data_IF_993463588289
#
_entry.id   IF_993463588289
#
_cell.length_a   1.000
_cell.length_b   1.000
_cell.length_c   1.000
_cell.angle_alpha   90.00
_cell.angle_beta   90.00
_cell.angle_gamma   90.00
#
_symmetry.space_group_name_H-M   'P 1'
#
loop_
_entity.id
_entity.type
_entity.pdbx_description
1 polymer ?
#
# COMPACT_ATOMS: atom_id res chain seq x y z
N UNK A 1 -4.80 3.32 3.44
CA UNK A 1 -4.91 2.26 2.62
C UNK A 1 -5.60 2.73 1.58
N UNK A 2 -5.68 2.51 0.38
CA UNK A 2 -6.73 3.20 -0.65
C UNK A 2 -6.70 1.82 -1.60
N UNK A 3 -7.93 2.39 -2.28
CA UNK A 3 -9.00 1.31 -3.24
C UNK A 3 -9.00 2.18 -4.48
N UNK A 4 -8.46 1.29 -5.61
CA UNK A 4 -8.55 2.03 -6.80
C UNK A 4 -8.38 0.88 -7.99
N UNK A 5 -9.61 1.37 -9.21
CA UNK A 5 -9.15 0.32 -10.36
C UNK A 5 -9.44 -0.80 -10.18
N UNK A 6 -10.48 -1.37 -9.49
CA UNK A 6 -10.33 -2.67 -8.78
C UNK A 6 -9.12 -3.55 -7.82
N UNK A 7 -8.41 -2.76 -7.71
CA UNK A 7 -7.61 -2.86 -6.48
C UNK A 7 -7.31 -2.32 -4.96
N UNK A 8 -6.90 -3.10 -4.16
CA UNK A 8 -6.78 -2.35 -2.94
C UNK A 8 -5.36 -2.80 -1.96
N UNK A 9 -4.84 -1.46 -2.06
CA UNK A 9 -3.61 -1.86 -1.23
C UNK A 9 -3.45 -1.39 0.40
N UNK A 10 -3.37 -1.70 1.11
CA UNK A 10 -2.98 -1.83 2.61
C UNK A 10 -1.50 -1.95 3.16
N UNK A 11 -1.39 -0.21 3.60
CA UNK A 11 -0.20 -0.17 4.17
C UNK A 11 -0.29 -0.39 5.66
N UNK A 12 0.59 -0.66 6.48
CA UNK A 12 0.41 -0.56 7.91
C UNK A 12 2.32 -0.54 8.48
N UNK A 13 1.49 1.06 8.58
CA UNK A 13 2.99 2.16 9.07
C UNK A 13 2.70 1.92 10.68
N UNK A 14 4.41 1.38 10.54
CA UNK A 14 4.75 0.61 12.20
C UNK A 14 4.81 -0.42 12.49
N UNK A 15 5.03 -1.42 11.10
CA UNK A 15 4.96 -2.64 11.02
C UNK A 15 5.07 -3.15 9.32
N UNK A 16 6.53 -3.49 9.08
CA UNK A 16 6.86 -3.83 7.68
C UNK A 16 5.81 -5.25 7.40
N UNK A 17 5.28 -5.96 8.67
CA UNK A 17 5.36 -7.60 8.06
C UNK A 17 3.58 -7.84 7.73
N UNK A 18 2.64 -6.55 7.59
CA UNK A 18 1.44 -6.71 7.52
C UNK A 18 1.09 -6.03 6.37
N UNK A 19 1.77 -5.49 5.60
CA UNK A 19 1.69 -4.97 4.26
C UNK A 19 0.82 -5.85 3.02
N UNK A 20 -0.18 -5.41 2.57
CA UNK A 20 -1.08 -6.38 1.65
C UNK A 20 -1.61 -5.34 0.42
N UNK A 21 -1.80 -6.38 -0.65
CA UNK A 21 -2.26 -6.25 -2.05
C UNK A 21 -2.94 -7.05 -2.59
N UNK A 22 -4.57 -6.44 -3.15
CA UNK A 22 -5.46 -7.39 -3.35
C UNK A 22 -6.21 -6.94 -4.70
N UNK A 23 -5.71 -7.89 -5.73
CA UNK A 23 -6.86 -7.78 -6.52
C UNK A 23 -8.33 -7.94 -6.48
N UNK A 24 -8.85 -7.11 -6.30
CA UNK A 24 -10.56 -7.18 -6.06
C UNK A 24 -11.55 -7.66 -7.43
N UNK A 25 -10.59 -7.59 -8.65
CA UNK A 25 -11.35 -8.04 -9.87
C UNK A 25 -11.35 -9.67 -9.97
N UNK A 26 -10.26 -10.41 -9.49
CA UNK A 26 -9.76 -11.54 -9.59
C UNK A 26 -10.56 -12.29 -8.13
N UNK A 27 -10.42 -11.34 -7.16
CA UNK A 27 -10.16 -12.27 -5.52
C UNK A 27 -10.85 -11.01 -4.78
N UNK A 28 -11.94 -10.83 -5.20
CA UNK A 28 -13.35 -9.90 -4.82
C UNK A 28 -13.24 -10.24 -3.03
N UNK A 29 -12.90 -11.56 -2.79
CA UNK A 29 -13.13 -11.84 -0.63
C UNK A 29 -11.75 -11.57 -0.72
N UNK A 30 -11.07 -10.66 -1.17
CA UNK A 30 -9.28 -10.88 -0.59
C UNK A 30 -8.46 -11.89 0.04
N UNK A 31 -8.62 -13.35 -0.45
CA UNK A 31 -8.44 -13.95 0.17
C UNK A 31 -6.55 -14.36 0.09
N UNK A 32 -6.27 -13.33 -1.55
CA UNK A 32 -5.04 -13.03 -1.68
C UNK A 32 -3.99 -12.48 -1.22
N UNK A 33 -3.06 -12.14 -0.36
CA UNK A 33 -1.95 -11.45 -0.34
C UNK A 33 -1.01 -11.43 -1.46
N UNK A 34 -1.24 -10.53 -2.47
CA UNK A 34 -0.30 -10.59 -3.19
C UNK A 34 0.65 -9.23 -3.24
N UNK A 35 1.22 -8.67 -2.01
CA UNK A 35 2.13 -7.72 -1.55
C UNK A 35 3.53 -8.46 -1.91
N UNK A 36 3.56 -10.05 -1.83
CA UNK A 36 5.23 -10.15 -2.20
C UNK A 36 5.08 -11.09 -3.76
N UNK A 37 4.16 -10.24 -4.35
CA UNK A 37 4.21 -11.10 -6.15
C UNK A 37 4.92 -10.34 -6.35
N UNK A 38 6.08 -10.79 -7.49
CA UNK A 38 7.17 -10.10 -7.73
C UNK A 38 6.52 -9.36 -8.89
N UNK A 39 5.41 -9.63 -10.03
CA UNK A 39 4.47 -9.32 -10.75
C UNK A 39 3.85 -8.22 -10.34
N UNK A 40 3.56 -7.76 -9.40
CA UNK A 40 3.00 -6.87 -8.98
C UNK A 40 3.97 -5.88 -8.37
N UNK A 41 5.15 -5.34 -8.38
CA UNK A 41 6.15 -4.63 -7.59
C UNK A 41 5.57 -3.36 -8.52
N UNK A 42 4.85 -3.25 -9.81
CA UNK A 42 4.89 -1.66 -9.92
C UNK A 42 3.72 -1.42 -10.06
N UNK A 43 2.47 -2.36 -9.90
CA UNK A 43 1.57 -2.15 -9.36
C UNK A 43 1.20 -1.48 -7.82
N UNK A 44 1.97 -2.23 -7.07
CA UNK A 44 2.14 -1.45 -5.95
C UNK A 44 3.15 -0.46 -5.32
N UNK A 45 4.12 -0.27 -6.35
CA UNK A 45 4.64 1.34 -6.30
C UNK A 45 3.57 2.24 -7.20
N UNK A 46 2.98 2.01 -7.84
CA UNK A 46 2.08 3.10 -8.58
C UNK A 46 0.90 3.45 -7.15
N UNK A 47 0.10 2.21 -6.94
CA UNK A 47 -0.49 2.77 -5.39
C UNK A 47 0.20 3.05 -4.44
N UNK A 48 1.16 2.72 -4.14
CA UNK A 48 1.93 3.11 -3.10
C UNK A 48 2.33 5.01 -3.16
N UNK A 49 2.71 5.47 -4.28
CA UNK A 49 2.49 6.69 -5.23
C UNK A 49 1.30 7.63 -4.52
N UNK A 50 0.29 7.29 -5.18
CA UNK A 50 -1.31 7.55 -5.03
C UNK A 50 -1.27 7.63 -3.76
N UNK A 51 -1.16 6.64 -2.84
CA UNK A 51 -1.44 6.88 -1.28
C UNK A 51 -0.84 8.15 -0.34
N UNK A 52 0.64 7.84 -0.95
CA UNK A 52 1.14 9.07 -0.08
C UNK A 52 0.42 10.40 -0.82
N UNK A 53 0.69 10.57 -1.81
CA UNK A 53 0.39 11.58 -2.36
C UNK A 53 -1.56 12.24 -1.76
N UNK A 54 -2.21 10.99 -1.27
CA UNK A 54 -3.39 11.55 -0.68
C UNK A 54 -3.08 11.99 0.45
N UNK A 55 -2.40 10.97 1.58
CA UNK A 55 -1.69 11.69 2.64
C UNK A 55 -1.40 12.73 3.10
N UNK A 56 -0.80 13.26 2.16
CA UNK A 56 0.27 14.19 1.87
C UNK A 56 -1.22 15.55 1.90
N UNK A 57 -2.38 15.32 1.11
CA UNK A 57 -3.27 15.92 0.40
C UNK A 57 -4.14 16.36 1.75
N UNK A 58 -4.08 15.35 2.68
CA UNK A 58 -5.11 15.59 3.94
C UNK A 58 -4.03 16.09 5.49
N UNK A 59 -2.98 16.32 5.24
CA UNK A 59 -2.06 16.53 6.11
C UNK A 59 -1.67 15.76 7.31
N UNK A 60 -1.82 14.08 6.39
CA UNK A 60 -1.93 12.97 7.22
C UNK A 60 -0.47 13.51 8.33
N UNK A 61 -0.91 12.99 9.72
CA UNK A 61 0.35 12.67 11.07
C UNK A 61 0.95 11.70 10.98
N UNK A 62 0.65 10.52 10.31
CA UNK A 62 1.41 9.17 9.99
C UNK A 62 2.73 9.73 9.02
N UNK A 63 2.17 10.67 8.07
CA UNK A 63 3.76 11.27 6.91
C UNK A 63 5.10 11.50 8.58
N UNK A 64 3.97 12.10 9.56
CA UNK A 64 4.71 13.54 10.21
C UNK A 64 5.51 13.17 10.99
N UNK A 65 5.49 11.85 11.70
CA UNK A 65 5.98 10.93 12.40
C UNK A 65 7.20 10.61 11.63
N UNK A 66 8.22 10.99 11.48
CA UNK A 66 9.85 11.16 11.75
C UNK A 66 10.00 9.66 12.48
N UNK A 67 9.69 8.40 12.29
CA UNK A 67 9.62 7.61 13.55
C UNK A 67 9.72 6.03 12.64
N UNK A 68 8.56 6.21 11.93
CA UNK A 68 7.64 4.30 11.02
C UNK A 68 8.75 4.18 9.78
N UNK A 69 9.64 3.64 10.09
CA UNK A 69 10.45 2.90 9.50
C UNK A 69 9.92 2.54 8.29
N UNK A 70 9.72 3.66 7.36
CA UNK A 70 9.29 3.34 5.65
C UNK A 70 10.81 3.26 5.14
N UNK A 71 11.30 2.29 4.63
CA UNK A 71 12.28 2.23 3.88
C UNK A 71 11.85 1.84 2.58
N UNK A 72 12.07 2.70 1.72
CA UNK A 72 11.83 2.47 0.37
C UNK A 72 12.48 1.30 0.07
N UNK A 73 11.73 0.13 -0.41
CA UNK A 73 12.57 -0.92 -0.88
C UNK A 73 13.62 -0.49 -1.83
N UNK A 74 14.96 -1.19 -2.09
CA UNK A 74 16.10 -0.79 -3.13
C UNK A 74 15.90 -0.88 -4.65
#
# INVERSE_FOLDING_TARGET
MIREAGWKLVRSYGTTTKDQLFDLEADPGELKNLWNAREQADRRRSMERRLREWMRSIDDPVLKERGLLYQPAP
#
